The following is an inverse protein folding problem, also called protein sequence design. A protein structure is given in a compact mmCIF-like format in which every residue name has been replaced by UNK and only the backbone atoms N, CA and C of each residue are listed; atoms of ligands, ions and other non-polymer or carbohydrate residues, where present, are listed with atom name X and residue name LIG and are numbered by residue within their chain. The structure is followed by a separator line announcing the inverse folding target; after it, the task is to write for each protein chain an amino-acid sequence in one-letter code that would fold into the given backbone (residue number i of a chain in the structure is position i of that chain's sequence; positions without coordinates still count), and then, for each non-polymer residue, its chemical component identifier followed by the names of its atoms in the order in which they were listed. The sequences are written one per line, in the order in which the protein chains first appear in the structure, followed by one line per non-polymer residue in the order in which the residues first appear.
data_IF_769923304862
#
_entry.id   IF_769923304862
#
_cell.length_a   1.000
_cell.length_b   1.000
_cell.length_c   1.000
_cell.angle_alpha   90.00
_cell.angle_beta   90.00
_cell.angle_gamma   90.00
#
_symmetry.space_group_name_H-M   'P 1'
#
loop_
_entity.id
_entity.type
_entity.pdbx_description
1 polymer ?
#
# COMPACT_ATOMS: atom_id res chain seq x y z
N UNK A 1 -60.95 22.60 -37.90
CA UNK A 1 -59.22 22.03 -38.15
C UNK A 1 -58.37 21.32 -36.54
N UNK A 2 -58.44 20.52 -36.86
CA UNK A 2 -58.42 19.42 -36.10
C UNK A 2 -56.87 19.62 -35.40
N UNK A 3 -56.21 19.65 -34.38
CA UNK A 3 -55.36 19.00 -33.59
C UNK A 3 -55.25 18.00 -32.75
N UNK A 4 -54.63 17.01 -32.99
CA UNK A 4 -54.49 15.95 -31.76
C UNK A 4 -53.27 15.06 -31.77
N UNK A 5 -52.56 16.11 -31.30
CA UNK A 5 -51.23 15.26 -30.63
C UNK A 5 -51.66 14.26 -29.68
N UNK A 6 -51.36 12.86 -30.10
CA UNK A 6 -51.24 11.83 -29.31
C UNK A 6 -50.38 11.49 -28.77
N UNK A 7 -50.29 12.27 -26.94
CA UNK A 7 -49.88 11.46 -25.57
C UNK A 7 -49.87 10.01 -25.80
N UNK A 8 -48.59 9.16 -25.09
CA UNK A 8 -48.28 8.16 -25.46
C UNK A 8 -46.91 7.84 -23.90
N UNK A 9 -47.80 7.68 -22.45
CA UNK A 9 -47.11 7.87 -21.67
C UNK A 9 -46.82 6.00 -20.73
N UNK A 10 -46.16 5.81 -20.34
CA UNK A 10 -45.81 4.90 -19.33
C UNK A 10 -43.87 3.76 -20.03
N UNK A 11 -43.24 3.73 -19.47
CA UNK A 11 -43.10 3.23 -17.95
C UNK A 11 -41.84 3.29 -16.85
N UNK A 12 -42.16 3.89 -15.91
CA UNK A 12 -41.63 4.04 -14.52
C UNK A 12 -41.06 2.21 -14.31
N UNK A 13 -39.56 2.75 -14.14
CA UNK A 13 -38.87 1.48 -13.12
C UNK A 13 -37.49 2.22 -12.64
N UNK A 14 -37.66 2.67 -11.42
CA UNK A 14 -36.59 3.21 -10.70
C UNK A 14 -35.59 1.55 -10.55
N UNK A 15 -34.49 1.17 -10.83
CA UNK A 15 -33.68 0.15 -10.34
C UNK A 15 -32.00 1.07 -10.01
N UNK A 16 -31.68 1.71 -9.40
CA UNK A 16 -30.16 1.46 -8.87
C UNK A 16 -30.78 1.82 -7.15
N UNK A 17 -30.65 0.42 -6.84
CA UNK A 17 -28.71 0.61 -6.32
C UNK A 17 -28.70 -0.98 -6.39
N UNK A 18 -27.70 -1.78 -7.07
CA UNK A 18 -26.45 -2.85 -6.35
C UNK A 18 -25.15 -1.91 -6.20
N UNK A 19 -24.42 -1.47 -5.52
CA UNK A 19 -23.11 -1.14 -4.33
C UNK A 19 -22.65 -2.45 -5.00
N UNK A 20 -21.86 -2.91 -6.44
CA UNK A 20 -20.73 -3.70 -5.84
C UNK A 20 -19.55 -2.89 -5.26
N UNK A 21 -19.52 -2.76 -3.56
CA UNK A 21 -18.73 -2.76 -2.79
C UNK A 21 -17.58 -3.99 -3.23
N UNK A 22 -16.87 -3.58 -4.75
CA UNK A 22 -15.78 -4.30 -4.73
C UNK A 22 -14.82 -3.30 -3.70
N UNK A 23 -15.06 -3.40 -2.44
CA UNK A 23 -13.86 -3.27 -1.38
C UNK A 23 -13.06 -4.14 -1.46
N UNK A 24 -11.64 -4.17 -2.65
CA UNK A 24 -10.74 -5.04 -3.12
C UNK A 24 -10.41 -5.54 -1.85
N UNK A 25 -10.62 -6.69 -1.39
CA UNK A 25 -10.21 -7.28 -0.29
C UNK A 25 -8.88 -7.18 -0.75
N UNK A 26 -7.71 -6.54 0.50
CA UNK A 26 -6.41 -7.03 0.15
C UNK A 26 -5.81 -7.98 -0.11
N UNK A 27 -5.19 -9.01 -0.83
CA UNK A 27 -5.30 -10.25 -1.03
C UNK A 27 -4.37 -10.77 0.17
N UNK A 28 -4.59 -11.99 0.40
CA UNK A 28 -3.68 -12.39 1.72
C UNK A 28 -3.21 -13.78 0.67
N UNK A 29 -1.73 -13.90 1.07
CA UNK A 29 -0.30 -13.37 1.55
C UNK A 29 0.76 -13.70 0.47
N UNK A 30 0.72 -12.59 -0.63
CA UNK A 30 2.16 -12.87 -0.38
C UNK A 30 2.42 -11.91 0.74
N UNK A 31 2.20 -11.51 1.84
CA UNK A 31 2.37 -10.70 3.05
C UNK A 31 3.19 -10.79 4.18
N UNK A 32 4.45 -12.11 3.57
CA UNK A 32 5.30 -12.31 4.70
C UNK A 32 6.32 -11.24 3.90
N UNK A 33 6.99 -11.55 2.75
CA UNK A 33 8.10 -11.19 2.65
C UNK A 33 7.89 -9.40 2.32
N UNK A 34 7.30 -8.72 1.79
CA UNK A 34 7.46 -6.98 2.26
C UNK A 34 6.83 -6.70 3.37
N UNK A 35 6.23 -7.74 4.24
CA UNK A 35 5.87 -7.04 5.39
C UNK A 35 6.94 -7.04 6.32
N UNK A 36 7.94 -8.35 6.40
CA UNK A 36 9.30 -8.67 6.75
C UNK A 36 9.92 -7.32 6.73
N UNK A 37 9.71 -6.52 6.01
CA UNK A 37 10.59 -5.64 4.83
C UNK A 37 10.28 -4.54 6.12
N UNK A 38 8.88 -4.28 5.78
CA UNK A 38 7.87 -2.97 6.71
C UNK A 38 8.85 -3.45 8.14
N UNK A 39 8.88 -4.65 8.49
CA UNK A 39 9.16 -4.57 10.06
C UNK A 39 10.41 -4.59 10.21
N UNK A 40 11.55 -4.41 9.31
CA UNK A 40 13.01 -4.34 9.58
C UNK A 40 13.11 -2.91 9.52
N UNK A 41 12.66 -2.06 8.66
CA UNK A 41 12.21 -0.50 8.61
C UNK A 41 11.86 0.04 9.42
N UNK A 42 11.35 -0.44 10.47
CA UNK A 42 9.67 0.09 11.53
C UNK A 42 11.13 0.98 12.31
N UNK A 43 12.52 0.83 13.14
CA UNK A 43 13.10 1.46 13.58
C UNK A 43 13.72 2.03 13.49
N UNK A 44 14.11 1.96 11.86
CA UNK A 44 15.13 2.84 10.82
C UNK A 44 14.67 4.03 11.18
N UNK A 45 15.95 5.39 11.00
CA UNK A 45 15.86 6.49 10.84
C UNK A 45 15.35 6.95 9.46
N UNK A 46 14.61 8.12 9.85
CA UNK A 46 14.23 8.39 8.16
C UNK A 46 14.88 9.79 7.95
N UNK A 47 14.87 10.67 6.77
CA UNK A 47 14.59 9.69 5.67
C UNK A 47 15.40 8.23 5.31
N UNK A 48 14.94 7.18 4.87
CA UNK A 48 16.27 5.89 5.15
C UNK A 48 16.62 5.47 3.40
N UNK A 49 17.54 5.44 2.90
CA UNK A 49 18.03 5.48 1.72
C UNK A 49 18.09 4.24 1.30
N UNK A 50 17.70 3.52 0.09
CA UNK A 50 17.66 2.09 0.04
C UNK A 50 18.24 2.23 -1.78
N UNK A 51 19.73 0.94 -2.06
CA UNK A 51 20.30 0.85 -3.17
C UNK A 51 19.71 -0.39 -3.67
N UNK A 52 19.88 -1.41 -2.64
CA UNK A 52 19.61 -2.95 -3.22
C UNK A 52 18.59 -3.05 -3.96
N UNK A 53 18.32 -4.01 -4.84
CA UNK A 53 17.31 -3.93 -5.72
C UNK A 53 16.43 -5.15 -5.24
N UNK A 54 16.23 -5.95 -4.45
CA UNK A 54 15.56 -6.44 -3.65
C UNK A 54 14.69 -5.82 -2.34
N UNK A 55 15.28 -5.09 -1.82
CA UNK A 55 14.92 -4.12 -0.85
C UNK A 55 14.15 -2.63 -1.79
N UNK A 56 14.13 -2.54 -2.72
CA UNK A 56 14.32 -1.33 -3.73
C UNK A 56 12.45 -1.90 -4.08
N UNK A 57 12.75 -2.87 -4.44
CA UNK A 57 11.25 -3.92 -4.68
C UNK A 57 10.29 -4.03 -3.77
N UNK A 58 10.54 -4.21 -2.58
CA UNK A 58 9.51 -4.52 -1.09
C UNK A 58 9.55 -2.87 -1.17
N UNK A 59 10.36 -1.73 -1.00
CA UNK A 59 9.76 -0.47 -0.74
C UNK A 59 8.77 -0.28 -1.70
N UNK A 60 8.71 -0.45 -2.62
CA UNK A 60 8.10 0.00 -4.13
C UNK A 60 6.45 -0.75 -3.56
N UNK A 61 6.75 -2.00 -3.30
CA UNK A 61 5.66 -2.88 -3.18
C UNK A 61 4.47 -1.96 -1.76
N UNK A 62 5.31 -1.53 -0.77
CA UNK A 62 5.00 -1.03 0.12
C UNK A 62 4.54 0.48 -0.12
N UNK A 63 4.99 1.19 -0.62
CA UNK A 63 4.36 2.20 -1.25
C UNK A 63 2.99 1.86 -2.08
N UNK A 64 2.98 1.01 -2.99
CA UNK A 64 1.78 0.61 -3.86
C UNK A 64 0.74 0.19 -2.69
N UNK A 65 1.08 -0.49 -1.69
CA UNK A 65 0.70 -0.45 -0.88
C UNK A 65 -0.35 0.61 0.11
N UNK A 66 0.60 1.44 0.00
CA UNK A 66 0.01 2.77 0.78
C UNK A 66 0.70 2.92 2.27
N UNK A 67 1.60 1.72 2.54
CA UNK A 67 2.53 1.78 4.06
C UNK A 67 3.61 2.45 4.00
N UNK A 68 4.39 2.91 3.15
CA UNK A 68 5.32 4.09 3.49
C UNK A 68 5.09 5.30 2.26
N UNK A 69 5.53 6.17 2.50
CA UNK A 69 5.65 7.32 1.48
C UNK A 69 7.34 7.20 0.79
N UNK A 70 7.66 7.61 -0.27
CA UNK A 70 8.79 7.20 -1.07
C UNK A 70 8.83 8.85 -1.90
N UNK A 71 10.16 9.64 -1.72
CA UNK A 71 10.56 11.02 -2.51
C UNK A 71 11.51 10.13 -3.26
N UNK A 72 10.82 10.16 -4.88
CA UNK A 72 11.79 9.89 -6.07
C UNK A 72 12.35 8.89 -6.16
N UNK A 73 11.76 8.25 -7.15
CA UNK A 73 13.11 6.88 -7.66
C UNK A 73 14.08 7.61 -8.31
N UNK A 74 15.46 7.54 -7.88
CA UNK A 74 15.95 8.03 -9.03
C UNK A 74 17.20 7.40 -9.62
N UNK A 75 17.35 6.99 -11.30
CA UNK A 75 18.74 6.47 -11.67
C UNK A 75 19.51 7.47 -11.28
N UNK A 76 20.58 7.17 -10.35
CA UNK A 76 22.38 7.20 -10.42
C UNK A 76 23.09 7.12 -11.18
N UNK A 77 23.73 8.05 -11.79
CA UNK A 77 25.18 7.81 -12.65
C UNK A 77 26.47 8.15 -11.83
N UNK A 78 27.11 6.60 -11.85
CA UNK A 78 28.15 6.80 -10.72
C UNK A 78 28.86 7.95 -11.81
N UNK A 79 30.25 7.70 -11.41
CA UNK A 79 31.52 8.30 -11.76
C UNK A 79 32.00 7.34 -13.06
N UNK A 80 31.49 5.85 -12.63
CA UNK A 80 31.98 4.63 -13.37
C UNK A 80 31.37 4.43 -14.59
N UNK A 81 30.47 5.30 -14.81
CA UNK A 81 29.10 5.23 -15.82
C UNK A 81 28.22 3.85 -15.44
N UNK A 82 28.55 3.26 -14.00
CA UNK A 82 27.43 2.94 -13.89
C UNK A 82 25.55 3.35 -13.57
N UNK A 83 24.80 3.33 -13.91
CA UNK A 83 23.70 3.52 -13.61
C UNK A 83 22.81 2.46 -12.45
N UNK A 84 22.63 3.07 -11.45
CA UNK A 84 22.11 2.30 -10.36
C UNK A 84 20.60 2.65 -10.03
N UNK A 85 19.31 2.19 -9.38
CA UNK A 85 18.43 2.46 -8.70
C UNK A 85 18.76 3.40 -7.51
N UNK A 86 17.61 4.24 -7.02
CA UNK A 86 18.16 4.48 -5.89
C UNK A 86 16.51 4.86 -4.95
N UNK A 87 16.17 4.35 -4.53
CA UNK A 87 15.00 4.78 -3.33
C UNK A 87 15.02 5.27 -2.11
N UNK A 88 14.30 6.94 -1.70
CA UNK A 88 14.43 7.22 -0.63
C UNK A 88 13.27 7.23 0.17
N UNK A 89 12.80 6.26 1.31
CA UNK A 89 11.99 6.30 1.94
C UNK A 89 11.46 6.91 2.74
N UNK A 90 10.77 8.01 3.09
CA UNK A 90 10.77 9.38 3.69
C UNK A 90 10.27 9.57 5.34
N UNK A 91 9.05 7.93 5.23
CA UNK A 91 8.39 7.86 6.34
C UNK A 91 7.48 6.63 6.00
N UNK A 92 7.07 5.61 7.42
CA UNK A 92 6.19 4.24 7.32
C UNK A 92 4.73 5.80 7.58
N UNK A 93 4.25 5.30 7.23
CA UNK A 93 2.32 5.64 6.76
C UNK A 93 1.52 5.31 8.29
N UNK A 94 0.85 6.27 8.72
CA UNK A 94 -0.43 5.42 9.96
C UNK A 94 -0.50 4.35 9.51
N UNK A 95 -1.21 3.80 8.38
CA UNK A 95 -1.26 2.73 8.12
C UNK A 95 -0.73 1.55 7.54
N UNK A 96 1.22 1.80 7.63
CA UNK A 96 1.84 0.61 7.59
C UNK A 96 2.00 0.52 9.26
N UNK A 97 2.21 1.67 10.19
CA UNK A 97 2.44 1.17 11.66
C UNK A 97 1.01 0.83 11.98
N UNK A 98 0.21 0.59 11.57
CA UNK A 98 -1.56 0.28 12.22
C UNK A 98 -1.34 -1.27 11.77
N UNK A 99 -0.59 -1.79 10.68
CA UNK A 99 -0.79 -3.25 10.31
C UNK A 99 0.54 -3.91 10.83
N UNK A 100 1.63 -3.14 11.19
CA UNK A 100 2.76 -3.61 12.12
C UNK A 100 2.37 -4.41 13.35
N UNK A 101 1.47 -2.92 14.21
CA UNK A 101 0.87 -3.44 15.18
C UNK A 101 -0.79 -5.02 15.01
N UNK A 102 -0.88 -4.90 14.38
CA UNK A 102 -2.02 -5.90 13.95
C UNK A 102 -1.12 -7.21 14.09
N UNK A 103 0.14 -7.10 12.89
CA UNK A 103 0.83 -8.05 13.03
C UNK A 103 1.51 -8.62 13.70
N UNK A 104 2.07 -7.73 15.12
CA UNK A 104 3.08 -7.65 16.67
C UNK A 104 1.90 -8.85 17.17
N UNK A 105 0.23 -8.51 17.42
CA UNK A 105 -0.50 -9.38 18.40
C UNK A 105 -0.92 -10.60 17.62
N UNK A 106 -0.69 -11.11 16.29
CA UNK A 106 -0.94 -12.31 16.24
C UNK A 106 0.78 -12.84 15.97
N UNK A 107 1.11 -12.58 16.26
CA UNK A 107 2.64 -13.01 16.62
C UNK A 107 2.64 -14.38 17.74
N UNK A 108 2.68 -15.57 17.36
CA UNK A 108 2.75 -16.39 18.50
C UNK A 108 3.91 -16.21 19.25
N UNK A 109 5.12 -15.64 18.71
CA UNK A 109 6.04 -15.03 19.25
C UNK A 109 6.19 -14.15 20.39
N UNK A 110 4.91 -13.42 20.82
CA UNK A 110 5.04 -12.15 21.49
C UNK A 110 5.86 -12.45 22.83
N UNK A 111 5.60 -13.37 23.39
CA UNK A 111 5.77 -13.41 25.16
C UNK A 111 7.53 -13.81 24.77
N UNK A 112 8.16 -13.46 23.54
CA UNK A 112 9.65 -13.60 24.04
C UNK A 112 10.17 -12.09 24.04
N UNK A 113 9.72 -11.23 25.32
CA UNK A 113 10.32 -10.26 25.74
C UNK A 113 11.03 -10.25 26.71
N UNK A 114 12.51 -10.27 26.61
CA UNK A 114 13.24 -10.76 27.59
C UNK A 114 13.24 -9.56 29.25
N UNK A 115 12.71 -9.86 30.26
CA UNK A 115 12.62 -9.30 31.52
C UNK A 115 14.01 -8.75 31.32
N UNK A 116 14.49 -7.45 31.39
CA UNK A 116 15.47 -7.07 32.52
C UNK A 116 15.23 -6.58 33.50
N UNK A 117 15.81 -7.50 34.38
CA UNK A 117 16.00 -7.44 35.88
C UNK A 117 16.72 -6.53 36.32
#
# INVERSE_FOLDING_TARGET
MAAAVATTAMAATATDPEVISLAAQPAPPESSMYFEYLRRIEHALFPLEVTDPDEITNAESLRLAGMITIREESTCVDDDQFTYQRVVISEITLLGRTELRRQEKHSPFAWRRPRKG
#
